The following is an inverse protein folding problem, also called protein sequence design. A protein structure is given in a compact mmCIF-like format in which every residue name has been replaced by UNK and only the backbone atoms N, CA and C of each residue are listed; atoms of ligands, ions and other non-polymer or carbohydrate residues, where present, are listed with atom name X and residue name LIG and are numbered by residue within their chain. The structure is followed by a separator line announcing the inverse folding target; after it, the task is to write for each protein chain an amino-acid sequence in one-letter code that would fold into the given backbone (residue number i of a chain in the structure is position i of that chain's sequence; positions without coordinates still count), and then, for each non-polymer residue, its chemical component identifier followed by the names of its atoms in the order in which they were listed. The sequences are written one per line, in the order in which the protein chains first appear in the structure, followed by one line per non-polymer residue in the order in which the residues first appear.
data_IF_756504868806
#
_entry.id   IF_756504868806
#
_cell.length_a   1.000
_cell.length_b   1.000
_cell.length_c   1.000
_cell.angle_alpha   90.00
_cell.angle_beta   90.00
_cell.angle_gamma   90.00
#
_symmetry.space_group_name_H-M   'P 1'
#
loop_
_entity.id
_entity.type
_entity.pdbx_description
1 polymer ?
#
# COMPACT_ATOMS: atom_id res chain seq x y z
N UNK A 1 -4.65 6.77 4.25
CA UNK A 1 -4.63 7.80 3.45
C UNK A 1 -2.69 8.94 4.64
N UNK A 2 -2.46 9.72 3.34
CA UNK A 2 -1.24 10.42 3.77
C UNK A 2 -1.70 11.06 5.02
N UNK A 3 -2.68 11.60 5.71
CA UNK A 3 -2.39 11.81 7.07
C UNK A 3 -2.06 11.27 7.93
N UNK A 4 -3.27 9.86 7.97
CA UNK A 4 -2.96 8.47 9.09
C UNK A 4 -1.53 8.50 8.90
N UNK A 5 -0.73 8.11 7.82
CA UNK A 5 0.91 7.85 7.54
C UNK A 5 1.50 8.68 8.38
N UNK A 6 1.34 9.73 8.15
CA UNK A 6 1.94 11.74 8.94
C UNK A 6 1.73 11.24 10.28
N UNK A 7 0.47 11.02 11.32
CA UNK A 7 0.54 10.93 12.37
C UNK A 7 1.22 9.58 12.42
N UNK A 8 1.30 8.30 12.43
CA UNK A 8 1.94 7.51 12.28
C UNK A 8 3.49 7.24 12.37
N UNK A 9 3.91 8.06 11.88
CA UNK A 9 5.53 8.68 11.63
C UNK A 9 5.97 9.61 12.61
N UNK A 10 5.14 10.84 12.88
CA UNK A 10 5.19 11.44 14.50
C UNK A 10 5.30 10.86 15.45
N UNK A 11 4.33 9.78 15.27
CA UNK A 11 4.02 8.96 16.74
C UNK A 11 5.69 8.11 16.70
N UNK A 12 5.90 7.74 15.75
CA UNK A 12 7.01 6.96 15.82
C UNK A 12 8.51 7.53 15.94
N UNK A 13 8.66 8.64 15.72
CA UNK A 13 9.78 10.08 15.98
C UNK A 13 9.70 10.45 17.35
N UNK A 14 8.19 10.72 17.60
CA UNK A 14 8.41 11.17 19.29
C UNK A 14 8.50 10.04 20.25
N UNK A 15 7.87 8.41 19.74
CA UNK A 15 8.11 7.25 21.08
C UNK A 15 9.58 7.20 20.61
N UNK A 16 10.20 7.33 19.79
CA UNK A 16 11.85 7.00 19.57
C UNK A 16 12.72 8.24 20.58
N UNK A 17 12.30 9.14 20.65
CA UNK A 17 13.20 10.57 21.05
C UNK A 17 12.75 10.08 22.33
N UNK A 18 11.51 9.82 22.69
CA UNK A 18 11.01 9.72 24.40
C UNK A 18 11.89 7.76 24.90
N UNK A 19 12.06 6.85 23.86
CA UNK A 19 12.82 5.87 24.45
C UNK A 19 14.40 6.24 24.44
N UNK A 20 14.94 6.84 23.65
CA UNK A 20 15.89 7.48 23.76
C UNK A 20 16.33 8.21 25.34
N UNK A 21 15.90 9.11 25.17
CA UNK A 21 15.65 9.98 26.67
C UNK A 21 15.49 9.55 27.40
N UNK A 22 15.13 8.05 27.91
CA UNK A 22 15.01 7.71 28.83
C UNK A 22 15.93 6.64 29.25
N UNK A 23 16.69 6.37 28.34
CA UNK A 23 17.52 5.50 28.52
C UNK A 23 19.26 6.19 28.51
N UNK A 24 19.27 7.45 28.26
CA UNK A 24 20.03 8.06 27.42
C UNK A 24 20.45 10.12 28.30
N UNK A 25 19.59 10.08 29.84
CA UNK A 25 18.34 11.22 30.07
C UNK A 25 20.17 12.17 30.64
N UNK A 26 21.50 11.52 30.63
CA UNK A 26 22.89 12.30 30.85
C UNK A 26 23.96 12.41 29.85
N UNK A 27 23.50 11.95 28.97
CA UNK A 27 24.05 12.00 27.53
C UNK A 27 23.74 13.26 27.10
N UNK A 28 25.50 13.60 26.79
CA UNK A 28 25.48 14.98 25.66
C UNK A 28 25.59 14.54 24.41
N UNK A 29 25.62 13.52 23.84
CA UNK A 29 25.31 13.20 22.64
C UNK A 29 23.91 13.05 22.53
N UNK A 30 23.44 14.15 20.93
CA UNK A 30 22.46 14.34 20.85
C UNK A 30 22.13 13.00 19.62
N UNK A 31 21.15 12.14 19.51
CA UNK A 31 20.10 10.95 19.05
C UNK A 31 20.09 12.03 17.65
N UNK A 32 19.83 11.47 16.28
CA UNK A 32 19.56 12.47 15.22
C UNK A 32 19.23 11.10 14.29
N UNK A 33 18.45 11.36 13.45
CA UNK A 33 17.68 10.18 12.84
C UNK A 33 16.36 10.24 12.97
N UNK A 34 15.89 9.64 11.27
CA UNK A 34 14.45 9.46 11.50
C UNK A 34 13.90 8.07 11.75
N UNK A 35 15.46 7.24 11.98
CA UNK A 35 15.04 5.83 12.24
C UNK A 35 14.29 5.38 13.27
N UNK A 36 13.58 6.27 14.13
CA UNK A 36 12.84 5.79 15.00
C UNK A 36 11.33 5.59 14.64
N UNK A 37 11.27 7.15 13.67
CA UNK A 37 10.10 6.70 13.27
C UNK A 37 9.79 5.78 12.18
N UNK A 38 10.96 5.38 10.81
CA UNK A 38 10.75 4.25 10.39
C UNK A 38 10.13 2.79 11.02
N UNK A 39 10.80 2.89 12.65
CA UNK A 39 10.78 1.33 13.15
C UNK A 39 8.94 1.22 14.13
N UNK A 40 9.08 2.57 13.86
CA UNK A 40 7.48 3.56 14.01
C UNK A 40 6.55 2.54 13.03
N UNK A 41 6.95 2.79 11.75
CA UNK A 41 6.13 2.82 10.58
C UNK A 41 5.99 0.71 10.78
N UNK A 42 7.14 -0.03 11.36
CA UNK A 42 7.06 -1.36 11.34
C UNK A 42 6.19 -1.85 12.14
N UNK A 43 6.03 -1.28 13.67
CA UNK A 43 5.54 -1.69 14.37
C UNK A 43 3.69 -1.48 14.11
N UNK A 44 3.64 -0.17 13.50
CA UNK A 44 2.25 -0.27 13.16
C UNK A 44 2.06 -1.22 12.25
N UNK A 45 2.63 -1.80 11.40
CA UNK A 45 2.42 -2.64 10.06
C UNK A 45 1.47 -4.04 11.01
N UNK A 46 2.70 -4.14 11.73
CA UNK A 46 2.69 -5.64 12.35
C UNK A 46 1.43 -5.14 13.25
N UNK A 47 0.72 -4.57 13.91
CA UNK A 47 -0.07 -4.23 14.70
C UNK A 47 -1.70 -4.03 13.54
N UNK A 48 -1.77 -3.78 12.53
CA UNK A 48 -2.27 -3.25 12.08
C UNK A 48 -2.78 -4.87 10.73
N UNK A 49 -1.13 -5.42 10.03
CA UNK A 49 -1.25 -6.23 9.25
C UNK A 49 -0.14 -7.47 9.40
N UNK A 50 -0.66 -8.25 10.28
CA UNK A 50 0.33 -9.06 10.68
C UNK A 50 0.91 -10.57 9.79
N UNK A 51 -0.32 -10.97 9.27
CA UNK A 51 -0.32 -11.60 8.36
C UNK A 51 -0.47 -11.14 6.58
N UNK A 52 0.02 -10.28 6.55
CA UNK A 52 0.75 -9.70 5.21
C UNK A 52 1.81 -10.09 4.73
N UNK A 53 2.42 -10.22 3.82
CA UNK A 53 3.44 -10.80 2.72
C UNK A 53 4.12 -9.92 2.30
N UNK A 54 5.12 -9.80 2.47
CA UNK A 54 6.42 -8.63 1.92
C UNK A 54 7.57 -9.57 1.13
N UNK A 55 8.05 -9.31 0.00
CA UNK A 55 8.66 -10.37 -0.77
C UNK A 55 10.36 -9.87 0.34
N UNK A 56 10.62 -10.42 1.01
CA UNK A 56 12.09 -10.00 1.35
C UNK A 56 13.54 -10.74 0.63
N UNK A 57 14.05 -9.88 -0.04
CA UNK A 57 15.27 -10.13 -0.48
C UNK A 57 16.19 -10.91 0.23
N UNK A 58 16.46 -10.75 1.62
CA UNK A 58 17.26 -11.82 2.35
C UNK A 58 17.66 -13.29 2.35
N UNK A 59 16.14 -13.80 1.98
CA UNK A 59 15.88 -15.54 1.68
C UNK A 59 15.21 -16.05 0.79
N UNK A 60 15.76 -15.36 -0.71
CA UNK A 60 15.17 -16.10 -1.90
C UNK A 60 14.00 -15.91 -2.15
N UNK A 61 13.08 -14.57 -2.28
CA UNK A 61 12.20 -14.62 -3.51
C UNK A 61 10.86 -14.62 -3.13
N UNK A 62 10.67 -15.48 -1.56
CA UNK A 62 9.74 -15.82 -1.18
C UNK A 62 9.32 -14.86 -0.29
N UNK A 63 7.77 -14.99 0.16
CA UNK A 63 6.85 -14.23 0.83
C UNK A 63 7.42 -14.05 1.94
N UNK A 64 7.64 -12.87 3.11
CA UNK A 64 7.36 -13.72 4.08
C UNK A 64 6.00 -12.93 5.16
N UNK A 65 5.91 -13.50 6.03
CA UNK A 65 4.32 -12.56 6.85
C UNK A 65 5.63 -11.37 7.75
N UNK A 66 4.17 -10.59 7.69
CA UNK A 66 4.89 -9.20 8.25
C UNK A 66 5.55 -9.25 9.82
N UNK A 67 4.66 -10.63 10.70
CA UNK A 67 4.91 -10.61 11.81
C UNK A 67 6.63 -10.78 12.41
N UNK A 68 6.83 -12.05 11.28
CA UNK A 68 8.07 -12.68 11.17
C UNK A 68 9.63 -11.93 11.12
N UNK A 69 9.29 -11.00 9.74
CA UNK A 69 10.03 -9.35 9.71
C UNK A 69 10.04 -8.19 10.50
N UNK A 70 9.15 -8.22 10.87
CA UNK A 70 9.11 -7.07 12.45
C UNK A 70 9.24 -7.49 13.91
N UNK A 71 9.52 -8.99 14.16
CA UNK A 71 9.89 -9.45 15.23
C UNK A 71 11.58 -9.94 15.19
N UNK A 72 11.93 -10.10 14.01
CA UNK A 72 13.15 -10.15 13.31
C UNK A 72 13.99 -9.17 13.71
N UNK A 73 13.26 -7.72 13.20
CA UNK A 73 13.90 -6.47 13.33
C UNK A 73 14.03 -6.12 14.36
N UNK A 74 12.85 -6.26 15.62
CA UNK A 74 12.83 -5.93 16.66
C UNK A 74 13.56 -6.52 17.73
N UNK A 75 13.70 -7.98 17.69
CA UNK A 75 14.48 -8.65 18.31
C UNK A 75 16.10 -8.54 18.58
N UNK A 76 16.39 -8.06 17.21
CA UNK A 76 17.77 -7.57 17.05
C UNK A 76 17.82 -6.34 17.54
N UNK A 77 17.33 -5.45 16.96
CA UNK A 77 17.30 -4.31 18.08
C UNK A 77 17.49 -4.46 19.68
N UNK A 78 16.81 -5.22 20.50
CA UNK A 78 16.26 -5.33 21.69
C UNK A 78 17.98 -6.14 22.27
N UNK A 79 18.34 -7.34 21.12
CA UNK A 79 19.82 -8.09 21.53
C UNK A 79 21.18 -6.59 21.23
N UNK A 80 20.81 -5.98 20.26
CA UNK A 80 21.50 -4.51 20.19
C UNK A 80 22.01 -3.71 21.40
N UNK A 81 20.59 -3.19 21.82
CA UNK A 81 20.21 -2.70 23.04
C UNK A 81 20.97 -3.11 24.21
N UNK A 82 20.64 -4.19 24.61
CA UNK A 82 21.23 -5.14 25.89
C UNK A 82 22.38 -5.18 25.86
N UNK A 83 23.28 -5.39 24.63
CA UNK A 83 24.57 -5.94 24.53
C UNK A 83 25.50 -4.46 24.35
N UNK A 84 24.62 -3.45 24.15
CA UNK A 84 25.47 -1.87 24.30
C UNK A 84 25.42 -1.55 25.74
N UNK A 85 24.53 -1.32 26.73
CA UNK A 85 24.23 -1.34 28.05
C UNK A 85 25.06 -2.34 28.79
N UNK A 86 25.29 -3.45 28.36
CA UNK A 86 26.52 -4.71 29.21
C UNK A 86 27.94 -3.83 29.10
N UNK A 87 27.97 -4.16 27.80
CA UNK A 87 29.59 -3.65 27.09
C UNK A 87 29.84 -1.89 27.26
N UNK A 88 29.17 -1.20 28.05
CA UNK A 88 29.06 0.26 27.95
C UNK A 88 29.51 0.79 26.80
N UNK A 89 29.87 -0.08 25.47
CA UNK A 89 30.80 0.45 24.18
C UNK A 89 29.36 1.58 23.44
N UNK A 90 29.64 2.68 22.94
CA UNK A 90 29.00 3.45 22.27
C UNK A 90 28.89 2.61 20.82
N UNK A 91 28.10 2.05 19.88
CA UNK A 91 27.38 1.72 18.89
C UNK A 91 27.13 2.71 18.07
N UNK A 92 27.24 4.09 18.27
CA UNK A 92 26.89 5.35 17.14
C UNK A 92 25.44 5.27 16.71
N UNK A 93 24.59 3.85 17.36
CA UNK A 93 22.97 3.50 16.98
C UNK A 93 22.36 4.09 18.07
N UNK A 94 21.11 4.28 18.00
CA UNK A 94 20.02 4.83 18.98
C UNK A 94 18.96 3.72 18.79
N UNK A 95 19.41 2.52 19.08
CA UNK A 95 18.80 1.46 19.47
C UNK A 95 17.35 1.30 20.51
N UNK A 96 17.67 2.32 21.59
CA UNK A 96 16.60 2.36 22.28
C UNK A 96 15.49 3.56 21.56
N UNK A 97 16.08 4.01 20.74
CA UNK A 97 15.09 5.41 19.77
C UNK A 97 14.32 4.17 19.08
N UNK A 98 15.27 3.23 18.19
CA UNK A 98 13.82 2.27 17.40
C UNK A 98 12.83 1.51 18.63
N UNK A 99 13.33 0.99 19.08
CA UNK A 99 12.28 -0.15 20.21
C UNK A 99 11.11 1.07 20.72
N UNK A 100 11.51 2.40 21.34
CA UNK A 100 10.58 3.06 21.52
C UNK A 100 9.70 3.75 20.59
N UNK A 101 9.98 3.95 19.07
CA UNK A 101 9.45 4.05 18.06
C UNK A 101 8.55 3.40 17.51
N UNK A 102 8.98 1.56 17.56
CA UNK A 102 8.37 0.57 17.45
C UNK A 102 7.09 0.29 18.46
N UNK A 103 7.38 0.82 19.74
CA UNK A 103 5.89 0.26 20.67
C UNK A 103 5.30 1.37 20.75
N UNK A 104 5.73 2.55 20.53
CA UNK A 104 4.68 3.57 20.72
C UNK A 104 3.75 4.23 19.71
N UNK A 105 3.96 3.20 18.13
CA UNK A 105 3.37 3.55 16.87
C UNK A 105 2.33 1.87 16.69
N UNK A 106 3.08 0.75 17.60
CA UNK A 106 2.07 -0.26 17.45
C UNK A 106 1.07 -0.09 18.41
N UNK A 107 1.39 0.74 20.02
CA UNK A 107 0.27 0.69 20.76
C UNK A 107 -0.65 1.48 20.33
N UNK A 108 -0.66 2.37 19.59
CA UNK A 108 -1.39 3.79 19.11
C UNK A 108 -1.79 3.94 17.83
N UNK A 109 -1.48 2.65 17.03
CA UNK A 109 -1.92 2.77 15.45
C UNK A 109 -3.95 2.11 16.05
N UNK A 110 -4.43 1.56 16.62
CA UNK A 110 -5.76 1.21 17.07
C UNK A 110 -6.83 2.52 16.49
N UNK A 111 -6.01 4.06 17.84
CA UNK A 111 -6.66 5.03 18.13
C UNK A 111 -6.41 5.62 16.54
N UNK A 112 -5.16 6.54 15.83
CA UNK A 112 -5.41 6.49 14.35
C UNK A 112 -6.29 6.13 13.41
N UNK A 113 -6.14 4.55 13.21
CA UNK A 113 -6.48 3.81 12.09
C UNK A 113 -8.72 4.26 12.47
N UNK A 114 -9.14 4.52 13.91
CA UNK A 114 -10.12 4.51 13.93
C UNK A 114 -10.94 5.42 12.78
N UNK A 115 -12.13 5.26 12.78
CA UNK A 115 -12.74 6.16 11.22
C UNK A 115 -12.32 6.05 9.78
N UNK A 116 -11.31 5.29 9.37
CA UNK A 116 -10.78 4.87 8.13
C UNK A 116 -11.42 4.24 7.26
N UNK A 117 -11.06 4.42 6.07
CA UNK A 117 -12.10 3.73 4.93
C UNK A 117 -11.74 2.15 5.38
N UNK A 118 -11.12 1.76 5.98
CA UNK A 118 -10.81 0.06 5.77
C UNK A 118 -10.18 -0.16 6.87
N UNK A 119 -11.06 -0.94 7.81
CA UNK A 119 -10.75 -1.58 9.11
C UNK A 119 -9.37 -2.44 9.24
N UNK A 120 -9.12 -2.37 10.49
CA UNK A 120 -7.51 -2.73 10.69
C UNK A 120 -7.76 -4.11 10.74
N UNK A 121 -7.13 -4.96 10.11
CA UNK A 121 -6.97 -6.41 9.64
C UNK A 121 -8.11 -6.87 8.65
N UNK A 122 -8.58 -5.94 7.88
CA UNK A 122 -9.64 -6.79 7.09
C UNK A 122 -8.82 -6.92 5.87
N UNK A 123 -7.46 -6.29 5.60
CA UNK A 123 -6.69 -6.56 4.21
C UNK A 123 -5.78 -7.39 4.84
N UNK A 124 -5.68 -8.40 6.12
CA UNK A 124 -4.57 -8.62 6.56
C UNK A 124 -4.00 -10.36 6.05
N UNK A 125 -3.55 -10.73 5.53
CA UNK A 125 -2.96 -11.83 5.26
C UNK A 125 -3.22 -12.24 3.29
N UNK A 126 -2.49 -10.93 3.06
CA UNK A 126 -1.92 -10.81 1.76
C UNK A 126 -2.72 -11.54 0.36
N UNK A 127 -2.75 -10.58 -0.94
CA UNK A 127 -3.38 -10.87 -1.97
C UNK A 127 -3.49 -12.49 -1.93
N UNK A 128 -2.78 -13.13 -1.54
CA UNK A 128 -3.40 -14.73 -1.81
C UNK A 128 -3.78 -15.37 -0.99
N UNK A 129 -3.99 -14.81 0.40
CA UNK A 129 -4.44 -16.16 1.61
C UNK A 129 -5.75 -15.21 2.61
N UNK A 130 -5.74 -14.11 2.12
CA UNK A 130 -7.07 -13.53 3.41
C UNK A 130 -8.40 -13.52 2.68
N UNK A 131 -9.48 -14.06 3.67
CA UNK A 131 -10.68 -14.13 3.43
C UNK A 131 -11.26 -12.22 2.47
N UNK A 132 -10.23 -11.95 3.12
CA UNK A 132 -10.86 -10.14 2.92
C UNK A 132 -9.67 -9.91 1.64
N UNK A 133 -8.71 -10.49 0.92
CA UNK A 133 -8.24 -10.17 -0.06
C UNK A 133 -9.50 -10.82 -1.45
N UNK A 134 -10.03 -12.17 -1.03
CA UNK A 134 -10.91 -12.59 -1.46
C UNK A 134 -12.18 -12.20 -2.03
N UNK A 135 -12.37 -11.12 -0.38
CA UNK A 135 -13.69 -10.22 -0.82
C UNK A 135 -13.80 -9.58 -1.58
N UNK A 136 -12.65 -8.51 -1.19
CA UNK A 136 -12.03 -7.75 -2.15
C UNK A 136 -12.03 -7.64 -3.65
N UNK A 137 -11.45 -8.95 -3.88
CA UNK A 137 -10.98 -9.43 -5.39
C UNK A 137 -12.95 -9.86 -5.80
N UNK A 138 -13.42 -10.28 -5.10
CA UNK A 138 -14.99 -10.68 -5.12
C UNK A 138 -15.73 -9.24 -5.34
N UNK A 139 -15.75 -8.48 -4.64
CA UNK A 139 -16.55 -7.05 -4.75
C UNK A 139 -15.76 -6.42 -6.00
N UNK A 140 -14.57 -6.46 -6.19
CA UNK A 140 -13.46 -6.20 -7.64
C UNK A 140 -14.51 -6.05 -8.83
N UNK A 141 -14.65 -8.27 -9.36
CA UNK A 141 -15.06 -9.03 -9.90
C UNK A 141 -16.46 -8.53 -9.49
N UNK A 142 -16.90 -7.92 -8.84
CA UNK A 142 -18.67 -7.68 -9.10
C UNK A 142 -18.97 -5.94 -9.74
N UNK A 143 -17.71 -5.56 -9.32
CA UNK A 143 -17.83 -3.93 -9.88
C UNK A 143 -17.44 -3.88 -11.25
N UNK A 144 -16.68 -5.11 -11.41
CA UNK A 144 -16.39 -4.84 -13.15
C UNK A 144 -17.11 -4.71 -14.17
N UNK A 145 -17.23 -3.49 -15.00
CA UNK A 145 -18.33 -3.46 -16.23
C UNK A 145 -17.78 -4.93 -17.36
N UNK A 146 -18.71 -5.57 -17.86
CA UNK A 146 -18.21 -6.50 -18.66
C UNK A 146 -18.17 -5.98 -20.27
N UNK A 147 -16.99 -5.32 -20.04
CA UNK A 147 -17.04 -4.54 -21.31
C UNK A 147 -17.20 -5.32 -22.71
N UNK A 148 -17.30 -6.94 -22.38
CA UNK A 148 -17.52 -8.03 -23.57
C UNK A 148 -18.81 -7.67 -24.10
N UNK A 149 -20.07 -7.19 -23.48
CA UNK A 149 -21.35 -7.09 -23.83
C UNK A 149 -21.46 -5.77 -24.49
N UNK A 150 -20.99 -4.55 -24.36
CA UNK A 150 -21.01 -3.34 -24.56
C UNK A 150 -20.67 -3.32 -26.47
N UNK A 151 -21.58 -3.19 -27.04
CA UNK A 151 -21.21 -2.36 -27.83
C UNK A 151 -20.67 -1.30 -28.75
N UNK A 152 -19.79 -1.20 -29.24
CA UNK A 152 -18.97 0.08 -29.78
C UNK A 152 -19.85 0.81 -30.85
N UNK A 153 -19.69 1.94 -30.83
CA UNK A 153 -20.79 2.89 -31.53
C UNK A 153 -20.74 3.20 -33.26
N UNK A 154 -19.52 2.31 -33.09
CA UNK A 154 -19.22 2.00 -35.04
C UNK A 154 -20.02 0.55 -35.31
N UNK A 155 -20.32 -0.31 -34.89
CA UNK A 155 -20.70 -1.61 -34.68
C UNK A 155 -22.31 -1.02 -34.87
N UNK A 156 -23.02 -0.24 -33.28
CA UNK A 156 -24.25 -0.24 -33.07
C UNK A 156 -24.44 0.88 -34.41
N UNK A 157 -24.08 1.38 -35.09
CA UNK A 157 -23.86 2.43 -36.07
C UNK A 157 -24.45 1.52 -37.33
N UNK A 158 -24.34 0.11 -37.22
CA UNK A 158 -23.93 -0.46 -38.68
C UNK A 158 -22.75 0.16 -39.91
N UNK A 159 -21.84 0.86 -39.32
CA UNK A 159 -20.26 0.78 -39.91
C UNK A 159 -19.62 0.39 -38.95
N UNK A 160 -18.51 -0.56 -40.18
CA UNK A 160 -17.23 -1.17 -39.60
C UNK A 160 -16.24 -0.31 -38.68
N UNK A 161 -15.55 -0.49 -37.89
CA UNK A 161 -14.62 0.15 -36.79
C UNK A 161 -13.58 0.67 -37.70
N UNK A 162 -13.07 1.62 -37.72
CA UNK A 162 -11.63 2.33 -38.25
C UNK A 162 -10.81 1.22 -38.27
N UNK A 163 -9.50 0.74 -38.95
CA UNK A 163 -8.95 -0.03 -38.71
C UNK A 163 -7.75 0.14 -37.59
N UNK A 164 -7.54 1.75 -37.35
CA UNK A 164 -6.60 2.13 -36.13
C UNK A 164 -7.04 1.73 -35.00
N UNK A 165 -8.22 1.74 -34.76
CA UNK A 165 -8.85 1.53 -33.40
C UNK A 165 -9.70 0.43 -33.06
N UNK A 166 -9.39 -0.63 -33.98
CA UNK A 166 -9.56 -2.02 -34.13
C UNK A 166 -8.77 -2.69 -32.59
N UNK A 167 -7.35 -2.36 -32.45
CA UNK A 167 -6.27 -2.67 -31.75
C UNK A 167 -6.54 -2.00 -30.28
N UNK A 168 -6.88 -0.52 -30.13
CA UNK A 168 -7.30 0.21 -29.26
C UNK A 168 -8.77 -0.34 -28.40
N UNK A 169 -9.46 -1.06 -29.12
CA UNK A 169 -11.12 -1.54 -28.61
C UNK A 169 -11.15 -2.79 -28.29
N UNK A 170 -10.05 -3.64 -28.67
CA UNK A 170 -9.83 -4.53 -27.91
C UNK A 170 -9.14 -4.30 -26.67
N UNK A 171 -8.19 -3.98 -26.75
CA UNK A 171 -7.24 -3.49 -25.70
C UNK A 171 -8.23 -2.91 -24.35
N UNK A 172 -9.01 -2.26 -25.11
CA UNK A 172 -10.08 -1.50 -24.02
C UNK A 172 -10.86 -2.43 -23.90
N UNK A 173 -11.33 -3.70 -23.61
CA UNK A 173 -12.28 -4.62 -23.35
C UNK A 173 -11.17 -5.94 -22.93
N UNK A 174 -9.89 -5.92 -23.32
CA UNK A 174 -8.98 -6.85 -22.33
C UNK A 174 -8.76 -6.13 -21.11
N UNK A 175 -8.64 -4.91 -21.23
CA UNK A 175 -8.67 -4.49 -19.78
C UNK A 175 -9.30 -4.30 -19.13
N UNK A 176 -10.53 -5.08 -18.64
CA UNK A 176 -11.71 -4.95 -18.05
C UNK A 176 -11.94 -4.48 -16.69
N UNK A 177 -10.37 -5.21 -16.24
CA UNK A 177 -10.26 -5.37 -14.88
C UNK A 177 -9.27 -4.10 -14.46
N UNK A 178 -9.11 -3.70 -14.50
CA UNK A 178 -7.69 -2.11 -14.52
C UNK A 178 -8.10 -1.02 -14.78
N UNK A 179 -8.78 -0.57 -14.11
CA UNK A 179 -9.28 1.12 -14.40
C UNK A 179 -8.30 2.01 -14.80
N UNK A 180 -7.17 1.68 -14.44
CA UNK A 180 -6.19 3.19 -15.29
C UNK A 180 -5.81 2.61 -16.49
N UNK A 181 -5.54 1.18 -16.48
CA UNK A 181 -5.42 0.84 -18.28
C UNK A 181 -6.39 1.18 -18.87
N UNK A 182 -7.52 0.73 -18.60
CA UNK A 182 -9.03 0.78 -18.99
C UNK A 182 -9.50 2.52 -19.74
N UNK A 183 -8.69 3.45 -18.77
CA UNK A 183 -9.27 5.36 -18.97
C UNK A 183 -8.08 5.40 -19.91
N UNK A 184 -6.99 4.84 -19.98
CA UNK A 184 -5.78 5.57 -20.70
C UNK A 184 -5.70 4.59 -22.38
N UNK A 185 -6.84 3.74 -22.23
CA UNK A 185 -7.27 2.82 -23.81
C UNK A 185 -8.75 4.20 -23.72
N UNK A 186 -9.62 4.57 -22.97
CA UNK A 186 -10.08 5.12 -23.60
C UNK A 186 -10.00 6.62 -23.61
N UNK A 187 -9.06 7.36 -23.53
CA UNK A 187 -8.90 8.46 -23.62
C UNK A 187 -7.54 8.33 -25.11
N UNK A 188 -7.17 7.20 -25.07
CA UNK A 188 -6.69 7.21 -26.89
C UNK A 188 -7.57 7.09 -27.60
N UNK A 189 -8.30 6.46 -27.73
CA UNK A 189 -10.01 5.84 -28.64
C UNK A 189 -10.48 7.46 -28.65
N UNK A 190 -10.81 8.14 -27.40
CA UNK A 190 -11.45 9.48 -27.42
C UNK A 190 -10.84 10.88 -28.76
N UNK A 191 -9.37 10.59 -28.36
CA UNK A 191 -8.42 11.39 -29.51
C UNK A 191 -8.22 10.63 -30.95
N UNK A 192 -8.37 9.81 -30.82
CA UNK A 192 -8.03 8.97 -32.11
C UNK A 192 -9.61 8.69 -33.24
N UNK A 193 -10.59 8.97 -32.66
CA UNK A 193 -12.06 8.57 -33.04
C UNK A 193 -13.36 9.09 -32.34
N UNK A 194 -14.29 10.09 -33.41
CA UNK A 194 -15.57 10.37 -33.28
C UNK A 194 -16.48 9.25 -33.41
N UNK A 195 -17.59 9.82 -33.02
CA UNK A 195 -18.66 8.75 -33.01
C UNK A 195 -19.67 9.10 -33.95
N UNK A 196 -19.66 8.19 -34.77
CA UNK A 196 -20.51 7.56 -36.49
C UNK A 196 -21.63 8.62 -36.45
N UNK A 197 -21.81 8.11 -34.92
CA UNK A 197 -23.85 9.03 -34.98
C UNK A 197 -24.11 10.39 -34.77
N UNK A 198 -22.96 11.18 -33.54
CA UNK A 198 -22.80 12.35 -32.85
C UNK A 198 -22.17 12.96 -34.04
N UNK A 199 -20.77 12.61 -33.74
CA UNK A 199 -19.65 13.59 -34.59
C UNK A 199 -18.77 14.05 -33.20
N UNK A 200 -19.43 13.57 -32.13
CA UNK A 200 -18.47 14.00 -30.82
C UNK A 200 -17.32 12.56 -30.49
N UNK A 201 -16.00 12.97 -29.77
CA UNK A 201 -15.19 12.01 -29.34
C UNK A 201 -15.55 11.12 -28.73
N UNK A 202 -15.56 9.87 -28.88
CA UNK A 202 -15.85 8.76 -27.98
C UNK A 202 -15.77 8.77 -26.78
N UNK A 203 -16.27 8.70 -26.17
CA UNK A 203 -16.74 8.55 -24.67
C UNK A 203 -17.64 7.40 -24.46
N UNK A 204 -17.18 6.76 -22.64
CA UNK A 204 -17.71 5.90 -21.85
C UNK A 204 -19.17 5.86 -22.02
N UNK A 205 -19.68 7.03 -22.30
CA UNK A 205 -21.15 7.09 -22.89
C UNK A 205 -21.61 6.75 -24.37
N UNK A 206 -20.56 6.22 -25.14
CA UNK A 206 -20.89 6.09 -26.59
C UNK A 206 -20.84 4.81 -26.34
N UNK A 207 -20.34 3.56 -25.19
CA UNK A 207 -19.79 2.83 -25.02
C UNK A 207 -21.10 1.58 -24.24
N UNK A 208 -21.81 2.63 -23.59
CA UNK A 208 -22.92 1.84 -22.57
C UNK A 208 -24.23 1.74 -23.26
N UNK A 209 -24.79 1.87 -24.20
CA UNK A 209 -26.15 1.64 -25.12
C UNK A 209 -26.55 0.15 -25.06
#
# INVERSE_FOLDING_TARGET
GSKRFSVIYVIGLLGGSLGWVAFNADSATPALGASGAAFGLLGAYLAGWPKDEIPFPLLLIRPWPVVFIALLYFGLELIRALSTMESGASSGIAHMAHIGGFIAAYALLPLVARGGPVELGVLDGGPSQGAAASAKRRQIKANMVDLSTIEDPWTAAGVDVPKHLRTPLKNLIQASDEPETRAAWMDHIADAGDCPTCGAPVSYTHLTL
#
